data_IF_885194193792
#
_entry.id   IF_885194193792
#
_cell.length_a   1.000
_cell.length_b   1.000
_cell.length_c   1.000
_cell.angle_alpha   90.00
_cell.angle_beta   90.00
_cell.angle_gamma   90.00
#
_symmetry.space_group_name_H-M   'P 1'
#
loop_
_entity.id
_entity.type
_entity.pdbx_description
1 polymer ?
#
# COMPACT_ATOMS: atom_id res chain seq x y z
N UNK A 1 21.19 -3.55 -28.68
CA UNK A 1 20.11 -1.82 -28.53
C UNK A 1 18.90 -3.19 -29.09
N UNK A 2 17.81 -2.29 -28.32
CA UNK A 2 16.31 -2.28 -28.11
C UNK A 2 16.05 -2.12 -29.81
N UNK A 3 15.25 -3.02 -30.05
CA UNK A 3 14.31 -2.75 -31.52
C UNK A 3 13.39 -1.50 -31.51
N UNK A 4 14.03 -0.50 -32.11
CA UNK A 4 12.91 0.52 -32.65
C UNK A 4 11.58 0.07 -32.29
N UNK A 5 10.98 -0.84 -33.52
CA UNK A 5 10.01 -1.20 -33.56
C UNK A 5 9.14 -2.34 -32.58
N UNK A 6 9.95 -2.59 -31.90
CA UNK A 6 9.54 -2.92 -30.03
C UNK A 6 9.12 -2.03 -29.61
N UNK A 7 9.77 -0.99 -28.96
CA UNK A 7 9.60 -0.11 -28.31
C UNK A 7 8.34 0.90 -28.98
N UNK A 8 8.13 0.98 -30.16
CA UNK A 8 7.30 1.54 -30.39
C UNK A 8 5.59 0.90 -30.22
N UNK A 9 6.02 -0.50 -30.54
CA UNK A 9 4.60 -1.12 -29.90
C UNK A 9 3.94 -0.99 -28.30
N UNK A 10 5.56 -1.01 -27.90
CA UNK A 10 5.53 -0.94 -25.98
C UNK A 10 5.08 0.42 -25.80
N UNK A 11 4.82 1.65 -26.39
CA UNK A 11 4.74 2.94 -26.26
C UNK A 11 3.06 3.12 -26.28
N UNK A 12 2.60 2.33 -26.99
CA UNK A 12 1.50 2.49 -27.32
C UNK A 12 0.34 2.03 -26.11
N UNK A 13 0.46 1.05 -25.18
CA UNK A 13 -0.16 0.76 -23.93
C UNK A 13 -0.09 1.63 -23.13
N UNK A 14 0.92 2.59 -22.58
CA UNK A 14 0.67 3.86 -21.88
C UNK A 14 -0.04 5.13 -22.44
N UNK A 15 -0.12 5.10 -23.46
CA UNK A 15 -0.89 6.17 -24.18
C UNK A 15 -2.39 5.81 -24.54
N UNK A 16 -2.91 4.66 -24.37
CA UNK A 16 -4.02 4.99 -24.59
C UNK A 16 -4.85 5.44 -23.75
N UNK A 17 -5.88 6.10 -24.32
CA UNK A 17 -6.68 7.21 -23.39
C UNK A 17 -7.81 6.16 -22.13
N UNK A 18 -7.81 4.79 -22.53
CA UNK A 18 -8.54 3.70 -21.31
C UNK A 18 -7.13 3.71 -20.04
N UNK A 19 -6.39 2.92 -20.45
CA UNK A 19 -5.54 2.90 -19.72
C UNK A 19 -4.56 4.24 -18.87
N UNK A 20 -4.59 5.16 -19.81
CA UNK A 20 -4.37 6.71 -18.97
C UNK A 20 -5.62 6.74 -17.87
N UNK A 21 -6.32 6.94 -18.45
CA UNK A 21 -8.07 7.12 -17.37
C UNK A 21 -7.93 6.31 -16.32
N UNK A 22 -7.69 5.14 -15.90
CA UNK A 22 -7.78 4.15 -15.11
C UNK A 22 -6.56 4.44 -14.18
N UNK A 23 -5.45 4.58 -14.64
CA UNK A 23 -3.62 4.97 -14.13
C UNK A 23 -4.39 6.04 -13.16
N UNK A 24 -4.97 6.97 -13.90
CA UNK A 24 -5.17 8.37 -13.21
C UNK A 24 -6.24 8.10 -12.12
N UNK A 25 -7.27 7.83 -12.04
CA UNK A 25 -8.25 7.45 -11.66
C UNK A 25 -7.62 6.54 -10.19
N UNK A 26 -7.30 5.70 -10.55
CA UNK A 26 -6.08 5.08 -9.67
C UNK A 26 -5.47 5.71 -8.61
N UNK A 27 -4.18 6.65 -9.09
CA UNK A 27 -3.65 7.53 -8.20
C UNK A 27 -4.67 8.28 -7.60
N UNK A 28 -5.28 9.47 -7.68
CA UNK A 28 -6.40 9.68 -7.18
C UNK A 28 -7.23 9.37 -6.03
N UNK A 29 -7.27 8.00 -6.40
CA UNK A 29 -7.95 7.25 -5.14
C UNK A 29 -6.61 7.26 -4.24
N UNK A 30 -5.83 6.70 -4.52
CA UNK A 30 -4.80 6.13 -3.66
C UNK A 30 -3.97 7.73 -2.69
N UNK A 31 -3.84 8.63 -3.67
CA UNK A 31 -3.67 10.28 -2.90
C UNK A 31 -4.78 10.32 -1.54
N UNK A 32 -6.21 10.15 -2.38
CA UNK A 32 -6.83 10.51 -1.45
C UNK A 32 -7.13 9.61 -0.21
N UNK A 33 -6.76 8.58 -0.19
CA UNK A 33 -6.67 7.53 0.53
C UNK A 33 -5.57 7.39 1.93
N UNK A 34 -4.29 8.32 1.29
CA UNK A 34 -3.68 8.58 2.29
C UNK A 34 -3.92 9.81 2.99
N UNK A 35 -4.35 10.79 2.42
CA UNK A 35 -4.77 11.87 3.05
C UNK A 35 -5.70 11.27 4.23
N UNK A 36 -7.04 10.60 3.97
CA UNK A 36 -8.03 9.90 4.72
C UNK A 36 -7.12 9.21 5.99
N UNK A 37 -6.21 8.17 5.41
CA UNK A 37 -5.67 7.59 6.30
C UNK A 37 -4.93 8.50 7.54
N UNK A 38 -4.50 9.79 6.99
CA UNK A 38 -3.46 10.56 8.07
C UNK A 38 -4.37 10.92 8.85
N UNK A 39 -5.36 11.45 8.54
CA UNK A 39 -6.28 12.00 9.29
C UNK A 39 -7.18 11.28 10.17
N UNK A 40 -7.57 10.05 9.83
CA UNK A 40 -7.98 8.90 10.28
C UNK A 40 -7.21 8.37 11.60
N UNK A 41 -5.96 8.49 11.52
CA UNK A 41 -4.74 7.96 12.33
C UNK A 41 -4.70 8.96 13.60
N UNK A 42 -4.61 10.64 13.39
CA UNK A 42 -4.54 11.21 14.12
C UNK A 42 -5.89 11.35 14.53
N UNK A 43 -6.99 11.68 14.25
CA UNK A 43 -8.35 11.34 14.83
C UNK A 43 -8.43 10.15 15.64
N UNK A 44 -7.79 8.99 15.76
CA UNK A 44 -7.84 7.59 16.43
C UNK A 44 -6.39 7.97 17.01
N UNK A 45 -5.32 8.30 17.16
CA UNK A 45 -4.74 8.77 18.32
C UNK A 45 -4.98 9.27 19.51
N UNK A 46 -5.85 10.52 19.23
CA UNK A 46 -6.45 11.39 20.04
C UNK A 46 -7.29 11.03 20.67
N UNK A 47 -8.65 10.03 20.23
CA UNK A 47 -9.53 10.25 20.92
C UNK A 47 -10.31 8.64 21.16
N UNK A 48 -9.41 7.43 21.76
CA UNK A 48 -9.23 5.84 21.34
C UNK A 48 -9.67 5.37 23.02
N UNK A 49 -10.61 4.54 23.10
CA UNK A 49 -10.50 3.77 24.33
C UNK A 49 -10.11 2.71 24.17
N UNK A 50 -9.63 1.76 22.82
CA UNK A 50 -9.43 0.81 22.42
C UNK A 50 -8.29 0.12 23.29
N UNK A 51 -8.24 -1.32 23.27
CA UNK A 51 -7.20 -1.93 23.74
C UNK A 51 -5.87 -1.44 23.20
N UNK A 52 -4.35 -1.91 23.88
CA UNK A 52 -3.41 -1.17 23.52
C UNK A 52 -2.97 -2.03 22.36
N UNK A 53 -3.31 -3.63 22.01
CA UNK A 53 -3.30 -4.61 20.94
C UNK A 53 -3.62 -4.29 19.49
N UNK A 54 -4.98 -3.86 19.62
CA UNK A 54 -5.77 -3.38 18.72
C UNK A 54 -4.99 -2.33 18.11
N UNK A 55 -4.88 -1.04 18.94
CA UNK A 55 -4.46 0.07 18.51
C UNK A 55 -3.10 -0.52 17.96
N UNK A 56 -1.95 -1.17 18.18
CA UNK A 56 -0.95 -1.32 17.37
C UNK A 56 -0.72 -2.14 16.14
N UNK A 57 -1.99 -3.02 16.21
CA UNK A 57 -2.21 -3.49 14.80
C UNK A 57 -3.06 -2.99 13.88
N UNK A 58 -3.93 -1.77 14.66
CA UNK A 58 -4.43 -0.23 13.43
C UNK A 58 -3.10 0.50 12.83
N UNK A 59 -2.16 0.48 13.55
CA UNK A 59 -1.43 1.92 13.33
C UNK A 59 -0.32 1.14 12.35
N UNK A 60 -0.19 -0.29 12.42
CA UNK A 60 0.29 -1.38 11.26
C UNK A 60 -0.45 -1.14 9.83
N UNK A 61 -2.04 -1.46 10.34
CA UNK A 61 -2.58 -1.09 9.15
C UNK A 61 -2.26 -0.16 8.22
N UNK A 62 -2.50 1.18 8.95
CA UNK A 62 -2.13 2.42 8.73
C UNK A 62 -0.81 2.73 7.90
N UNK A 63 0.21 1.97 8.77
CA UNK A 63 1.54 2.41 7.60
C UNK A 63 1.48 1.87 6.45
N UNK A 64 0.98 0.73 6.35
CA UNK A 64 0.88 -0.57 5.60
C UNK A 64 -0.07 -0.38 4.43
N UNK A 65 -1.08 0.67 4.72
CA UNK A 65 -1.71 1.57 3.47
C UNK A 65 -0.89 2.75 3.02
N UNK A 66 -0.38 3.29 3.85
CA UNK A 66 0.04 4.64 3.47
C UNK A 66 1.15 4.35 2.78
N UNK A 67 2.08 4.07 2.96
CA UNK A 67 3.48 2.62 1.97
C UNK A 67 2.76 2.47 0.80
N UNK A 68 2.03 1.67 0.31
CA UNK A 68 1.32 1.04 -0.39
C UNK A 68 0.49 2.03 -1.46
N UNK A 69 -0.18 3.20 -1.18
CA UNK A 69 -0.55 4.31 -1.74
C UNK A 69 0.29 5.13 -2.36
N UNK A 70 1.41 5.41 -1.28
CA UNK A 70 2.62 6.29 -1.71
C UNK A 70 3.35 5.81 -2.67
N UNK A 71 3.69 4.46 -3.34
CA UNK A 71 4.27 3.89 -4.01
C UNK A 71 3.17 3.69 -5.33
N UNK A 72 2.40 3.67 -5.42
CA UNK A 72 1.22 3.58 -6.09
C UNK A 72 1.48 5.34 -6.58
N UNK A 73 1.45 6.22 -6.19
CA UNK A 73 1.63 7.74 -6.80
C UNK A 73 2.54 8.09 -6.76
N UNK A 74 3.81 7.56 -6.42
CA UNK A 74 5.17 7.77 -6.89
C UNK A 74 5.18 6.61 -8.50
N UNK A 75 4.92 5.68 -8.38
CA UNK A 75 4.95 5.12 -10.01
C UNK A 75 4.01 5.67 -10.69
N UNK A 76 3.14 6.13 -10.61
CA UNK A 76 2.02 6.98 -11.46
C UNK A 76 2.57 7.85 -12.10
N UNK A 77 3.70 8.96 -11.47
CA UNK A 77 4.15 10.27 -11.70
C UNK A 77 5.34 10.26 -12.40
N UNK A 78 5.89 9.14 -12.04
CA UNK A 78 7.22 8.86 -12.76
C UNK A 78 7.17 8.24 -14.08
N UNK A 79 5.80 7.47 -14.27
CA UNK A 79 5.54 7.20 -15.46
C UNK A 79 5.06 7.87 -16.46
N UNK A 80 4.08 9.08 -15.86
CA UNK A 80 3.46 10.23 -16.52
C UNK A 80 4.79 11.35 -16.94
N UNK A 81 5.51 11.45 -15.69
CA UNK A 81 7.11 12.16 -16.33
C UNK A 81 7.81 11.89 -17.09
N UNK A 82 7.94 10.47 -17.48
CA UNK A 82 8.26 9.83 -18.49
C UNK A 82 7.55 9.63 -20.16
N UNK A 83 6.14 10.10 -20.25
CA UNK A 83 5.49 10.07 -20.85
C UNK A 83 5.30 11.56 -21.65
N UNK A 84 5.69 12.29 -20.61
CA UNK A 84 5.70 13.71 -21.23
C UNK A 84 6.86 14.27 -21.31
N UNK A 85 8.21 13.79 -20.74
CA UNK A 85 9.32 14.27 -20.68
C UNK A 85 10.30 13.51 -21.37
N UNK A 86 10.32 12.93 -22.07
CA UNK A 86 10.63 11.73 -23.69
C UNK A 86 10.50 11.71 -24.72
N UNK A 87 11.60 12.18 -25.90
CA UNK A 87 11.34 12.34 -26.91
C UNK A 87 11.26 10.64 -27.48
N UNK A 88 12.51 10.07 -27.05
CA UNK A 88 12.88 9.20 -27.41
C UNK A 88 11.93 7.84 -27.43
N UNK A 89 11.14 7.15 -28.13
CA UNK A 89 10.63 6.21 -28.23
C UNK A 89 10.70 5.16 -26.94
N UNK A 90 12.06 4.48 -26.83
CA UNK A 90 12.91 4.00 -26.26
C UNK A 90 13.42 3.92 -24.96
N UNK A 91 13.06 5.04 -24.40
CA UNK A 91 13.07 5.12 -23.39
C UNK A 91 12.42 4.83 -22.19
N UNK A 92 10.78 4.88 -22.66
CA UNK A 92 9.17 4.49 -22.03
C UNK A 92 9.56 3.22 -21.83
N UNK A 93 10.45 2.42 -22.10
CA UNK A 93 10.62 0.81 -22.03
C UNK A 93 11.45 0.57 -20.16
N UNK A 94 10.29 0.42 -19.48
CA UNK A 94 9.97 -0.14 -18.30
C UNK A 94 11.84 -0.89 -17.82
N UNK A 95 12.42 0.01 -17.27
CA UNK A 95 13.76 -0.77 -16.58
C UNK A 95 13.65 -2.12 -15.64
N UNK A 96 14.22 -3.04 -15.81
CA UNK A 96 13.74 -3.84 -14.77
C UNK A 96 13.95 -3.60 -13.36
N UNK A 97 14.86 -2.23 -13.15
CA UNK A 97 14.82 -1.71 -11.76
C UNK A 97 13.94 -1.13 -11.67
N UNK A 98 12.94 -0.43 -12.73
CA UNK A 98 11.48 0.59 -12.26
C UNK A 98 10.63 -0.88 -11.70
N UNK A 99 10.41 -1.96 -12.42
CA UNK A 99 9.48 -3.19 -11.66
C UNK A 99 10.09 -3.71 -10.41
N UNK A 100 11.84 -3.37 -10.14
CA UNK A 100 11.53 -4.23 -8.89
C UNK A 100 10.91 -3.15 -7.62
N UNK A 101 11.65 -1.69 -7.68
CA UNK A 101 11.55 -0.55 -6.61
C UNK A 101 9.80 -0.61 -6.45
N UNK A 102 8.87 -0.71 -7.32
CA UNK A 102 7.65 -0.71 -7.41
C UNK A 102 7.13 -2.15 -6.90
N UNK A 103 7.28 -3.10 -7.23
CA UNK A 103 6.59 -4.46 -7.27
C UNK A 103 7.02 -5.29 -5.59
N UNK A 104 8.09 -5.40 -5.36
CA UNK A 104 8.52 -5.75 -4.75
C UNK A 104 8.08 -5.19 -3.19
N UNK A 105 8.51 -3.99 -3.40
CA UNK A 105 7.73 -3.65 -1.82
C UNK A 105 5.69 -3.17 -2.25
N UNK A 106 5.33 -3.20 -2.92
CA UNK A 106 3.70 -3.64 -3.41
C UNK A 106 3.21 -5.08 -2.43
N UNK A 107 3.91 -5.57 -3.32
CA UNK A 107 3.89 -7.34 -2.60
C UNK A 107 3.90 -7.23 -1.58
N UNK A 108 5.04 -6.64 -0.80
CA UNK A 108 5.29 -6.99 0.88
C UNK A 108 4.06 -6.30 1.13
N UNK A 109 3.94 -4.81 0.66
CA UNK A 109 2.50 -4.37 1.22
C UNK A 109 1.27 -4.69 1.45
N UNK A 110 1.08 -5.32 0.35
CA UNK A 110 -0.70 -6.34 0.18
C UNK A 110 -0.41 -7.67 1.37
N UNK A 111 0.98 -8.01 0.86
CA UNK A 111 0.84 -9.53 1.65
C UNK A 111 0.82 -9.30 3.59
N UNK A 112 1.58 -7.60 3.81
CA UNK A 112 1.16 -7.24 5.05
C UNK A 112 -0.05 -6.89 5.40
N UNK A 113 -0.44 -6.31 4.18
CA UNK A 113 -2.19 -6.38 5.12
C UNK A 113 -3.05 -7.37 5.01
N UNK A 114 -2.84 -8.24 4.22
CA UNK A 114 -3.43 -9.80 4.38
C UNK A 114 -3.29 -10.02 5.70
N UNK A 115 -2.37 -9.78 5.95
CA UNK A 115 -1.15 -10.59 7.66
C UNK A 115 -2.08 -10.30 8.64
N UNK A 116 -2.25 -8.61 8.73
CA UNK A 116 -2.50 -7.83 9.96
C UNK A 116 -4.34 -7.90 10.11
N UNK A 117 -5.00 -7.87 8.85
CA UNK A 117 -5.86 -9.06 8.64
C UNK A 117 -6.79 -10.05 9.55
N UNK A 118 -5.87 -10.77 9.32
CA UNK A 118 -5.53 -11.98 9.96
C UNK A 118 -5.35 -11.86 11.45
N UNK A 119 -4.20 -11.21 11.79
CA UNK A 119 -3.92 -10.98 13.07
C UNK A 119 -4.99 -10.54 13.42
N UNK A 120 -6.04 -9.48 13.41
CA UNK A 120 -6.57 -8.86 13.80
C UNK A 120 -8.02 -10.18 14.38
N UNK A 121 -8.08 -10.53 12.86
CA UNK A 121 -9.15 -11.92 13.21
C UNK A 121 -8.57 -12.88 14.86
N UNK A 122 -7.75 -13.12 14.69
CA UNK A 122 -6.96 -14.02 15.89
C UNK A 122 -7.40 -13.20 16.99
N UNK A 123 -6.93 -11.83 17.68
CA UNK A 123 -7.32 -11.02 17.92
C UNK A 123 -7.92 -10.99 18.97
N UNK A 124 -9.04 -10.81 17.94
CA UNK A 124 -10.74 -10.68 18.39
C UNK A 124 -11.01 -11.99 19.13
N UNK A 125 -10.84 -13.20 18.24
CA UNK A 125 -11.52 -14.37 18.47
C UNK A 125 -10.39 -14.65 19.89
N UNK A 126 -9.53 -14.75 20.33
CA UNK A 126 -8.54 -14.74 21.32
C UNK A 126 -9.56 -13.85 22.67
N UNK A 127 -9.76 -13.02 22.56
CA UNK A 127 -10.40 -12.07 22.99
C UNK A 127 -11.97 -11.64 23.79
N UNK A 128 -12.48 -12.48 22.91
CA UNK A 128 -13.82 -12.97 22.96
C UNK A 128 -13.92 -14.46 23.56
N UNK A 129 -12.82 -15.05 23.17
CA UNK A 129 -12.90 -16.62 24.09
C UNK A 129 -12.33 -16.58 25.27
N UNK A 130 -11.81 -14.90 25.72
CA UNK A 130 -11.37 -15.51 26.84
C UNK A 130 -11.73 -14.09 27.92
N UNK A 131 -12.57 -13.92 27.60
CA UNK A 131 -13.40 -12.56 28.21
C UNK A 131 -12.99 -12.43 29.62
N UNK A 132 -12.82 -11.70 30.29
CA UNK A 132 -12.00 -10.98 31.43
C UNK A 132 -10.64 -11.74 31.92
N UNK A 133 -10.31 -12.39 31.56
CA UNK A 133 -8.70 -12.16 31.41
C UNK A 133 -7.71 -12.03 30.83
N UNK A 134 -8.47 -11.39 29.69
CA UNK A 134 -7.67 -10.96 28.47
C UNK A 134 -7.38 -9.55 28.57
N UNK A 135 -8.51 -8.81 29.61
CA UNK A 135 -8.32 -7.50 30.04
C UNK A 135 -7.39 -7.50 31.21
N UNK A 136 -7.12 -8.20 32.04
CA UNK A 136 -6.28 -8.33 33.32
C UNK A 136 -4.40 -8.72 32.38
N UNK A 137 -4.54 -9.85 31.94
CA UNK A 137 -3.18 -10.54 31.24
C UNK A 137 -2.81 -10.03 29.83
N UNK A 138 -3.83 -10.44 29.33
CA UNK A 138 -3.67 -10.15 27.32
C UNK A 138 -2.90 -9.11 26.84
N UNK A 139 -1.91 -8.14 27.38
CA UNK A 139 -1.51 -6.94 27.22
C UNK A 139 -0.13 -7.05 25.70
N UNK A 140 0.14 -8.08 25.55
CA UNK A 140 1.45 -8.65 24.57
C UNK A 140 0.65 -9.43 23.67
N UNK A 141 -0.23 -9.71 22.92
CA UNK A 141 -0.97 -10.74 21.85
C UNK A 141 -0.84 -9.70 20.58
N UNK A 142 -0.98 -8.43 20.82
CA UNK A 142 -1.02 -7.29 19.28
C UNK A 142 0.34 -7.06 19.29
N UNK A 143 1.54 -6.72 19.98
CA UNK A 143 2.87 -6.69 20.03
C UNK A 143 3.43 -8.06 19.07
N UNK A 144 2.99 -9.19 19.83
CA UNK A 144 2.93 -10.68 19.04
C UNK A 144 3.10 -10.98 17.96
N UNK A 145 1.40 -10.55 17.04
CA UNK A 145 1.46 -10.43 16.01
C UNK A 145 1.38 -9.76 14.99
N UNK A 146 1.84 -8.45 15.63
CA UNK A 146 2.39 -7.55 14.92
C UNK A 146 4.30 -7.75 14.36
N UNK A 147 5.07 -8.86 14.88
CA UNK A 147 6.42 -8.93 14.69
C UNK A 147 6.17 -10.20 14.34
N UNK A 148 5.24 -11.08 13.99
CA UNK A 148 4.87 -12.12 12.74
C UNK A 148 4.38 -11.45 11.67
N UNK A 149 4.08 -10.72 11.15
CA UNK A 149 3.25 -10.05 9.91
C UNK A 149 4.86 -8.93 9.26
#
# INVERSE_FOLDING_TARGET
>A
MKNVSQCLILRQIPTDPIFFGLHSSLAVTASLSVIFTILLGIRFYRRTTFHRNVQILIYLLFAYGIIFNSIVDATYTFHVGHIIGEDSPCSLVFYTTECWWSLAPSITCITGFILIQAAFTIERVIATCRLGHYERKGKFVGPTLAVMV
#
